data_IF_388453700032
#
_entry.id   IF_388453700032
#
_cell.length_a   1.000
_cell.length_b   1.000
_cell.length_c   1.000
_cell.angle_alpha   90.00
_cell.angle_beta   90.00
_cell.angle_gamma   90.00
#
_symmetry.space_group_name_H-M   'P 1'
#
loop_
_entity.id
_entity.type
_entity.pdbx_description
1 polymer ?
#
# COMPACT_ATOMS: atom_id res chain seq x y z
N UNK A 1 -61.33 -65.01 -58.73
CA UNK A 1 -60.27 -65.22 -57.40
C UNK A 1 -58.85 -63.88 -57.64
N UNK A 2 -59.10 -62.83 -57.23
CA UNK A 2 -58.03 -62.46 -57.59
C UNK A 2 -56.80 -62.04 -56.71
N UNK A 3 -55.54 -62.31 -57.09
CA UNK A 3 -54.24 -61.91 -56.36
C UNK A 3 -53.98 -60.58 -56.95
N UNK A 4 -53.91 -59.75 -55.60
CA UNK A 4 -53.41 -58.19 -55.62
C UNK A 4 -52.13 -58.75 -55.26
N UNK A 5 -51.01 -57.98 -55.69
CA UNK A 5 -49.28 -57.61 -55.36
C UNK A 5 -49.34 -56.35 -54.75
N UNK A 6 -49.00 -56.48 -53.73
CA UNK A 6 -48.55 -55.28 -52.63
C UNK A 6 -46.94 -54.80 -52.93
N UNK A 7 -46.68 -53.23 -53.41
CA UNK A 7 -45.79 -53.09 -53.31
C UNK A 7 -44.85 -52.45 -51.99
N UNK A 8 -43.72 -52.38 -52.10
CA UNK A 8 -42.85 -52.08 -50.68
C UNK A 8 -42.66 -50.88 -50.19
N UNK A 9 -43.00 -50.03 -49.15
CA UNK A 9 -42.99 -48.76 -48.78
C UNK A 9 -41.34 -47.97 -48.66
N UNK A 10 -41.18 -47.02 -49.14
CA UNK A 10 -39.81 -46.50 -49.24
C UNK A 10 -39.70 -45.66 -47.88
N UNK A 11 -38.77 -45.84 -46.89
CA UNK A 11 -38.41 -44.99 -45.79
C UNK A 11 -37.12 -44.24 -45.95
N UNK A 12 -37.53 -43.33 -45.97
CA UNK A 12 -36.58 -42.08 -46.21
C UNK A 12 -36.04 -41.92 -44.63
N UNK A 13 -34.37 -41.49 -44.76
CA UNK A 13 -33.54 -41.18 -43.69
C UNK A 13 -33.32 -40.02 -44.09
N UNK A 14 -34.06 -39.13 -42.60
CA UNK A 14 -33.56 -37.60 -42.82
C UNK A 14 -32.22 -37.55 -41.98
N UNK A 15 -31.14 -37.43 -42.85
CA UNK A 15 -29.37 -37.01 -41.90
C UNK A 15 -29.55 -35.47 -41.10
N UNK A 16 -29.68 -35.30 -40.28
CA UNK A 16 -29.19 -33.90 -39.50
C UNK A 16 -27.69 -33.73 -39.62
N UNK A 17 -27.35 -33.16 -40.18
CA UNK A 17 -25.95 -32.49 -39.80
C UNK A 17 -25.73 -31.60 -38.50
N UNK A 18 -25.10 -31.94 -37.84
CA UNK A 18 -25.20 -31.00 -36.26
C UNK A 18 -23.68 -30.03 -36.97
N UNK A 19 -23.76 -28.98 -37.88
CA UNK A 19 -22.33 -27.87 -37.95
C UNK A 19 -21.98 -27.64 -36.30
N UNK A 20 -20.92 -27.85 -35.69
CA UNK A 20 -19.77 -27.60 -34.94
C UNK A 20 -19.53 -26.17 -34.84
N UNK A 21 -20.26 -25.06 -34.47
CA UNK A 21 -19.38 -23.21 -34.61
C UNK A 21 -18.48 -23.53 -33.64
N UNK A 22 -17.13 -23.70 -34.19
CA UNK A 22 -15.95 -23.11 -32.96
C UNK A 22 -16.10 -21.71 -32.83
N UNK A 23 -16.62 -21.16 -31.73
CA UNK A 23 -16.48 -20.09 -31.02
C UNK A 23 -15.00 -19.38 -30.47
N UNK A 24 -14.55 -18.93 -31.61
CA UNK A 24 -13.20 -18.31 -31.34
C UNK A 24 -13.53 -17.35 -29.89
N UNK A 25 -12.83 -17.57 -28.45
CA UNK A 25 -12.45 -16.44 -27.90
C UNK A 25 -11.94 -15.54 -28.30
N UNK A 26 -12.05 -14.07 -27.91
CA UNK A 26 -11.37 -13.25 -28.47
C UNK A 26 -10.21 -13.00 -26.99
N UNK A 27 -8.82 -13.18 -27.87
CA UNK A 27 -7.67 -13.15 -27.35
C UNK A 27 -7.76 -11.95 -26.60
N UNK A 28 -7.52 -11.68 -24.65
CA UNK A 28 -7.43 -10.98 -24.04
C UNK A 28 -5.92 -10.35 -24.64
N UNK A 29 -5.70 -9.52 -25.52
CA UNK A 29 -4.71 -8.78 -25.72
C UNK A 29 -3.99 -8.41 -23.94
N UNK A 30 -2.70 -8.78 -23.70
CA UNK A 30 -2.25 -8.97 -22.53
C UNK A 30 -1.23 -7.92 -22.64
N UNK A 31 -1.38 -6.63 -22.42
CA UNK A 31 -0.70 -5.42 -22.39
C UNK A 31 0.64 -5.69 -21.63
N UNK A 32 2.02 -5.70 -22.43
CA UNK A 32 2.99 -5.98 -22.08
C UNK A 32 3.33 -4.81 -20.78
N UNK A 33 4.01 -6.07 -19.93
CA UNK A 33 4.20 -5.29 -18.74
C UNK A 33 5.06 -4.53 -18.16
N UNK A 34 5.02 -3.14 -17.89
CA UNK A 34 6.20 -2.07 -18.58
C UNK A 34 7.46 -2.60 -17.61
N UNK A 35 8.41 -2.55 -18.39
CA UNK A 35 9.93 -2.71 -18.26
C UNK A 35 10.22 -2.34 -16.28
N UNK A 36 10.79 -2.62 -15.38
CA UNK A 36 11.25 -2.40 -14.05
C UNK A 36 12.30 -1.41 -14.33
N UNK A 37 12.50 -0.40 -14.08
CA UNK A 37 13.57 0.76 -13.53
C UNK A 37 13.99 0.56 -12.42
N UNK A 38 15.37 0.70 -12.18
CA UNK A 38 15.75 1.01 -10.95
C UNK A 38 15.62 2.85 -10.77
N UNK A 39 15.35 3.21 -9.66
CA UNK A 39 15.59 4.61 -8.62
C UNK A 39 13.85 5.05 -9.15
N UNK A 40 13.34 6.42 -9.27
CA UNK A 40 11.88 6.82 -9.33
C UNK A 40 11.18 7.31 -10.67
N UNK A 41 10.23 6.20 -10.52
CA UNK A 41 9.30 6.20 -12.07
C UNK A 41 8.09 6.87 -11.44
N UNK A 42 7.40 8.03 -12.78
CA UNK A 42 6.08 7.59 -12.44
C UNK A 42 4.85 6.65 -12.80
N UNK A 43 4.01 6.59 -12.19
CA UNK A 43 3.00 5.28 -12.93
C UNK A 43 1.49 5.65 -12.79
N UNK A 44 0.84 5.54 -13.62
CA UNK A 44 -0.46 5.59 -13.72
C UNK A 44 -1.13 5.08 -12.76
N UNK A 45 -2.21 6.20 -12.53
CA UNK A 45 -3.19 4.93 -11.78
C UNK A 45 -3.44 3.06 -12.31
N UNK A 46 -3.58 2.35 -10.72
CA UNK A 46 -3.94 1.06 -11.47
C UNK A 46 -4.78 0.99 -12.22
N UNK A 47 -6.12 1.76 -11.70
CA UNK A 47 -7.36 1.87 -12.23
C UNK A 47 -8.02 2.75 -12.08
N UNK A 48 -8.80 3.39 -13.50
CA UNK A 48 -9.41 5.09 -13.41
C UNK A 48 -9.49 5.69 -11.71
N UNK A 49 -10.30 4.85 -11.20
CA UNK A 49 -10.30 5.82 -9.81
C UNK A 49 -9.65 5.56 -8.64
N UNK A 50 -8.36 4.90 -8.90
CA UNK A 50 -7.42 5.19 -7.93
C UNK A 50 -6.23 5.96 -8.17
N UNK A 51 -4.97 6.17 -7.30
CA UNK A 51 -3.75 7.63 -7.37
C UNK A 51 -3.19 6.61 -8.15
N UNK A 52 -2.54 8.04 -9.11
CA UNK A 52 -1.29 8.08 -9.81
C UNK A 52 0.01 8.13 -8.67
N UNK A 53 1.28 7.50 -9.10
CA UNK A 53 2.21 7.38 -7.85
C UNK A 53 3.43 7.43 -8.20
N UNK A 54 4.45 7.95 -7.53
CA UNK A 54 5.93 7.98 -7.66
C UNK A 54 5.77 6.62 -7.38
N UNK A 55 6.80 5.45 -8.03
CA UNK A 55 7.31 4.22 -7.47
C UNK A 55 8.99 4.31 -7.61
N UNK A 56 9.68 4.66 -5.92
CA UNK A 56 11.04 4.49 -6.21
C UNK A 56 11.04 2.37 -6.48
N UNK A 57 12.17 2.30 -6.85
CA UNK A 57 12.53 0.58 -7.15
C UNK A 57 14.49 0.70 -6.25
N UNK A 58 14.74 0.11 -5.46
CA UNK A 58 16.09 -0.05 -4.90
C UNK A 58 17.17 -0.09 -6.12
N UNK A 59 18.50 0.01 -5.69
CA UNK A 59 19.14 -0.43 -6.19
C UNK A 59 19.16 -2.42 -6.29
N UNK A 60 19.96 -2.68 -7.39
CA UNK A 60 19.96 -4.29 -7.48
C UNK A 60 19.10 -4.91 -7.32
N UNK A 61 17.92 -4.52 -7.73
CA UNK A 61 16.48 -4.81 -7.93
C UNK A 61 16.52 -6.07 -9.16
N UNK A 62 17.17 -5.50 -10.09
CA UNK A 62 16.86 -5.97 -10.97
C UNK A 62 18.34 -6.76 -11.56
N UNK A 63 19.45 -7.05 -10.79
CA UNK A 63 20.55 -8.27 -10.83
C UNK A 63 21.03 -9.11 -10.07
N UNK A 64 19.54 -9.09 -8.81
CA UNK A 64 19.13 -10.26 -7.99
C UNK A 64 17.29 -10.91 -7.44
N UNK A 65 17.59 -11.45 -8.52
CA UNK A 65 16.10 -12.39 -8.82
C UNK A 65 15.64 -12.75 -7.68
N UNK A 66 16.15 -12.94 -6.77
CA UNK A 66 15.85 -13.78 -5.18
C UNK A 66 15.41 -12.81 -4.19
N UNK A 67 15.85 -11.80 -4.32
CA UNK A 67 15.95 -10.72 -3.05
C UNK A 67 13.90 -9.92 -2.83
N UNK A 68 14.07 -10.37 -2.18
CA UNK A 68 12.94 -9.34 -1.51
C UNK A 68 13.06 -8.04 -0.48
N UNK A 69 12.30 -6.90 -1.19
CA UNK A 69 12.75 -5.66 -0.84
C UNK A 69 11.35 -5.40 0.44
N UNK A 70 11.48 -4.77 1.54
CA UNK A 70 10.48 -4.15 2.31
C UNK A 70 9.80 -2.94 1.59
N UNK A 71 8.65 -2.95 1.72
CA UNK A 71 7.72 -1.60 0.94
C UNK A 71 7.51 -0.77 2.45
N UNK A 72 8.14 0.46 1.98
CA UNK A 72 7.87 2.09 2.33
C UNK A 72 6.85 2.46 1.71
N UNK A 73 5.39 2.60 2.48
CA UNK A 73 4.07 3.62 1.77
C UNK A 73 4.49 4.35 2.27
N UNK A 74 4.18 6.02 1.61
CA UNK A 74 4.48 7.68 2.09
C UNK A 74 3.38 8.04 1.28
N UNK A 75 2.68 8.84 2.02
CA UNK A 75 1.41 9.59 2.16
C UNK A 75 2.19 10.99 2.35
N UNK A 76 1.55 12.10 1.23
CA UNK A 76 2.04 13.10 1.54
C UNK A 76 1.03 14.53 2.33
N UNK A 77 1.42 15.46 2.00
CA UNK A 77 0.74 16.51 2.73
C UNK A 77 -0.99 17.26 1.86
N UNK A 78 -1.20 17.91 2.39
CA UNK A 78 -2.20 18.81 1.80
C UNK A 78 -1.40 19.72 0.65
N UNK A 79 -0.52 20.03 0.74
CA UNK A 79 0.63 20.80 -0.36
C UNK A 79 0.70 20.44 -1.27
N UNK A 80 1.25 18.85 -1.63
CA UNK A 80 1.46 18.24 -2.44
C UNK A 80 0.29 17.80 -3.31
N UNK A 81 -1.03 17.89 -3.06
CA UNK A 81 -2.07 17.86 -3.77
C UNK A 81 -2.29 18.22 -5.27
N UNK A 82 -2.51 17.43 -6.34
CA UNK A 82 -3.05 18.23 -7.44
C UNK A 82 -3.02 16.99 -8.44
N UNK A 83 -2.27 17.44 -9.71
CA UNK A 83 -1.89 16.32 -10.49
C UNK A 83 -0.89 15.83 -11.18
N UNK A 84 0.23 16.88 -10.76
CA UNK A 84 1.42 16.47 -10.78
C UNK A 84 2.05 15.87 -9.66
N UNK A 85 2.47 14.38 -10.47
CA UNK A 85 2.57 13.36 -9.34
C UNK A 85 4.24 13.16 -8.93
N UNK A 86 4.68 14.20 -9.59
CA UNK A 86 6.55 14.73 -9.30
C UNK A 86 6.47 15.50 -7.74
N UNK A 87 4.98 15.76 -7.20
CA UNK A 87 5.33 16.94 -6.32
C UNK A 87 5.24 15.91 -4.81
N UNK A 88 4.96 14.91 -4.87
CA UNK A 88 4.98 13.86 -4.18
C UNK A 88 6.57 13.64 -3.69
N UNK A 89 7.46 14.12 -4.41
CA UNK A 89 9.29 13.73 -4.14
C UNK A 89 9.78 15.45 -3.15
N UNK A 90 8.78 16.27 -3.27
CA UNK A 90 8.92 17.17 -2.76
C UNK A 90 9.42 17.67 -0.95
N UNK A 91 8.57 16.26 -0.41
CA UNK A 91 9.04 16.06 1.02
C UNK A 91 9.09 14.48 1.23
N UNK A 92 9.70 14.19 2.79
CA UNK A 92 9.59 12.75 2.77
C UNK A 92 10.45 11.65 1.95
N UNK A 93 10.42 10.22 2.27
CA UNK A 93 11.17 9.15 2.18
C UNK A 93 11.14 9.68 0.22
N UNK A 94 10.71 9.88 -0.53
CA UNK A 94 10.81 9.80 -2.33
C UNK A 94 12.06 10.78 -2.60
N UNK A 95 11.79 11.76 -1.44
CA UNK A 95 12.98 13.13 -1.39
C UNK A 95 14.31 12.33 -1.36
N UNK A 96 14.50 11.57 0.04
CA UNK A 96 15.47 10.78 0.64
C UNK A 96 15.76 10.07 -0.53
N UNK A 97 15.57 9.05 -1.09
CA UNK A 97 15.42 8.18 -1.91
C UNK A 97 16.14 8.45 -3.59
N UNK A 98 15.63 9.76 -3.41
CA UNK A 98 16.57 10.87 -4.98
C UNK A 98 17.89 10.97 -4.68
N UNK A 99 18.46 11.12 -3.46
CA UNK A 99 19.36 11.38 -3.03
C UNK A 99 20.70 10.17 -2.80
N UNK A 100 19.62 9.31 -1.67
CA UNK A 100 20.26 8.28 -1.56
C UNK A 100 20.07 7.12 -2.55
N UNK A 101 20.72 6.43 -3.05
CA UNK A 101 21.18 5.34 -4.17
C UNK A 101 20.76 4.14 -3.21
N UNK A 102 21.42 4.19 -2.21
CA UNK A 102 21.46 3.33 -0.83
C UNK A 102 20.37 2.73 -0.27
N UNK A 103 19.15 3.56 -0.74
CA UNK A 103 17.70 3.48 0.03
C UNK A 103 17.42 2.67 0.08
N UNK A 104 17.00 1.39 1.19
CA UNK A 104 16.67 -0.12 1.10
C UNK A 104 15.28 -0.58 0.56
N UNK A 105 14.41 0.44 0.70
CA UNK A 105 12.71 0.46 0.39
C UNK A 105 12.17 0.61 -1.03
N UNK A 106 11.77 -0.67 -1.42
CA UNK A 106 10.38 -0.07 -2.17
C UNK A 106 9.81 0.59 -2.30
N UNK A 107 9.70 1.70 -2.64
CA UNK A 107 9.06 3.06 -1.90
C UNK A 107 7.66 3.53 -3.13
N UNK A 108 6.57 3.15 -2.36
CA UNK A 108 5.37 4.50 -3.21
C UNK A 108 4.47 5.28 -2.71
N UNK A 109 4.46 6.42 -3.73
CA UNK A 109 4.15 7.49 -2.71
C UNK A 109 3.39 7.79 -3.81
N UNK A 110 1.83 7.61 -3.52
CA UNK A 110 0.45 7.92 -4.63
C UNK A 110 0.46 9.41 -4.51
N UNK A 111 -0.26 10.17 -5.52
CA UNK A 111 -0.69 11.27 -5.26
C UNK A 111 -2.28 11.47 -5.32
N UNK A 112 -2.26 12.40 -3.95
CA UNK A 112 -4.42 12.32 -3.86
C UNK A 112 -4.21 13.79 -4.54
N UNK A 113 -5.87 13.26 -5.44
CA UNK A 113 -6.29 14.86 -5.78
C UNK A 113 -6.52 15.87 -5.59
N UNK A 114 -6.61 17.20 -5.97
CA UNK A 114 -7.04 18.52 -4.77
C UNK A 114 -7.66 18.48 -4.01
N UNK A 115 -8.95 17.84 -4.37
CA UNK A 115 -10.15 18.29 -4.00
C UNK A 115 -10.78 16.67 -3.23
N UNK A 116 -9.23 15.69 -2.60
CA UNK A 116 -10.09 14.27 -2.26
C UNK A 116 -9.46 14.61 -0.66
N UNK A 117 -9.73 13.50 -0.04
CA UNK A 117 -8.74 12.90 1.48
C UNK A 117 -8.59 11.31 0.93
N UNK A 118 -7.38 10.84 1.66
CA UNK A 118 -6.87 10.01 1.81
C UNK A 118 -8.44 8.38 1.51
N UNK A 119 -8.23 7.67 1.19
CA UNK A 119 -9.46 6.82 0.84
C UNK A 119 -8.15 5.45 1.27
N UNK A 120 -8.74 4.68 2.44
CA UNK A 120 -8.09 3.39 2.85
C UNK A 120 -8.30 1.97 1.75
N UNK A 121 -9.52 2.27 0.98
CA UNK A 121 -10.23 0.87 0.11
C UNK A 121 -9.25 1.42 -0.88
N UNK A 122 -8.84 2.54 -1.64
CA UNK A 122 -7.83 2.81 -2.35
C UNK A 122 -6.97 2.33 -2.43
N UNK A 123 -6.24 3.25 -1.31
CA UNK A 123 -4.74 3.00 -0.89
C UNK A 123 -4.13 1.16 -0.42
N UNK A 124 -5.21 0.20 -0.50
CA UNK A 124 -5.44 -1.06 0.25
C UNK A 124 -4.61 -1.62 -1.35
N UNK A 125 -5.71 -1.61 -2.35
CA UNK A 125 -6.06 -1.52 -3.38
C UNK A 125 -4.85 -1.39 -4.11
N UNK A 126 -4.02 -0.17 -4.07
CA UNK A 126 -2.62 0.51 -4.62
C UNK A 126 -1.64 -0.47 -3.69
N UNK A 127 -1.65 -0.72 -2.83
CA UNK A 127 -0.16 -1.43 -2.01
C UNK A 127 -0.78 -3.11 -2.22
N UNK A 128 -1.71 -3.62 -2.11
CA UNK A 128 -1.71 -5.27 -2.73
C UNK A 128 -1.33 -5.09 -4.16
N UNK A 129 -1.36 -3.98 -5.51
CA UNK A 129 -1.15 -4.46 -6.28
C UNK A 129 0.35 -4.12 -6.82
N UNK A 130 1.24 -3.51 -5.87
CA UNK A 130 2.50 -3.26 -5.50
C UNK A 130 3.26 -5.35 -5.00
N UNK A 131 2.14 -5.25 -3.61
CA UNK A 131 3.00 -6.69 -3.60
C UNK A 131 2.50 -7.34 -4.55
N UNK A 132 2.05 -7.67 -5.34
CA UNK A 132 1.53 -8.68 -6.20
C UNK A 132 2.48 -8.15 -7.58
N UNK A 133 2.68 -7.47 -7.87
CA UNK A 133 3.49 -6.76 -8.91
C UNK A 133 5.19 -6.98 -9.22
N UNK A 134 5.41 -6.38 -7.43
CA UNK A 134 6.53 -6.25 -7.26
C UNK A 134 7.43 -7.46 -5.88
N UNK A 135 9.17 -7.55 -5.93
CA UNK A 135 9.50 -8.63 -5.17
C UNK A 135 9.12 -7.54 -4.00
N UNK A 136 8.44 -7.46 -3.15
CA UNK A 136 7.98 -7.09 -1.53
C UNK A 136 8.36 -8.29 -0.75
N UNK A 137 8.90 -8.10 0.58
CA UNK A 137 8.82 -8.87 1.76
C UNK A 137 7.52 -8.54 2.26
N UNK A 138 6.62 -9.73 2.37
CA UNK A 138 5.22 -9.24 2.80
C UNK A 138 5.06 -9.21 4.19
N UNK A 139 6.36 -9.71 4.80
CA UNK A 139 6.56 -9.33 6.46
C UNK A 139 7.09 -7.98 6.74
N UNK A 140 7.58 -7.30 5.73
CA UNK A 140 8.03 -6.00 6.00
C UNK A 140 7.54 -4.83 4.83
N UNK A 141 6.09 -4.46 5.46
CA UNK A 141 5.28 -3.42 4.97
C UNK A 141 5.27 -2.11 5.69
N UNK A 142 5.65 -1.12 5.59
CA UNK A 142 5.76 0.39 6.44
C UNK A 142 4.80 0.68 5.89
N UNK A 143 3.97 1.57 7.08
CA UNK A 143 3.38 3.14 6.43
C UNK A 143 3.89 4.00 7.56
N UNK A 144 4.29 5.09 6.42
CA UNK A 144 4.52 6.85 7.07
C UNK A 144 4.07 7.93 6.09
N UNK A 145 3.87 9.03 6.99
CA UNK A 145 2.68 10.05 6.30
C UNK A 145 3.20 11.23 7.15
N UNK A 146 2.98 12.55 6.82
CA UNK A 146 3.29 14.02 6.93
C UNK A 146 1.61 14.50 7.21
N UNK A 147 1.27 15.37 8.10
CA UNK A 147 0.62 16.59 7.95
C UNK A 147 -1.40 15.57 7.45
N UNK A 148 -1.85 15.90 6.55
CA UNK A 148 -2.81 15.12 6.00
C UNK A 148 -2.71 13.61 6.10
N UNK A 149 -1.50 12.77 5.20
CA UNK A 149 -0.88 11.72 4.95
C UNK A 149 -0.42 11.15 6.57
N UNK A 150 -0.17 12.03 7.51
CA UNK A 150 -0.12 11.69 8.53
C UNK A 150 -1.61 11.24 9.82
N UNK A 151 -2.47 11.80 9.19
CA UNK A 151 -4.08 11.57 9.83
C UNK A 151 -3.91 10.58 8.87
N UNK A 152 -4.21 10.12 7.56
CA UNK A 152 -4.33 8.86 7.04
C UNK A 152 -3.42 7.56 7.58
N UNK A 153 -2.07 8.05 7.62
CA UNK A 153 -1.36 6.61 8.58
C UNK A 153 -1.93 5.90 9.95
N UNK A 154 -2.53 7.23 10.61
CA UNK A 154 -3.19 6.69 11.73
C UNK A 154 -4.37 6.06 11.13
N UNK A 155 -5.90 6.57 10.54
CA UNK A 155 -6.36 6.02 10.10
C UNK A 155 -6.31 4.17 9.64
N UNK A 156 -5.40 4.31 8.53
CA UNK A 156 -5.40 3.14 8.24
C UNK A 156 -4.64 2.50 9.05
N UNK A 157 -3.95 2.46 9.60
CA UNK A 157 -3.41 1.39 10.75
C UNK A 157 -4.44 1.40 11.88
N UNK A 158 -5.24 1.75 12.54
CA UNK A 158 -6.63 1.76 12.98
C UNK A 158 -7.69 0.78 12.46
N UNK A 159 -7.89 1.11 10.60
CA UNK A 159 -8.62 0.05 10.41
C UNK A 159 -7.76 -1.29 9.81
N UNK A 160 -6.39 -1.72 9.71
CA UNK A 160 -5.78 -2.54 9.46
C UNK A 160 -4.76 -3.24 10.25
N UNK A 161 -4.61 -3.12 11.89
CA UNK A 161 -3.58 -3.46 12.63
C UNK A 161 -2.72 -4.23 12.15
N UNK A 162 -3.16 -5.27 11.50
CA UNK A 162 -1.78 -6.48 11.01
C UNK A 162 -1.22 -6.40 10.00
N UNK A 163 -1.54 -5.02 9.11
CA UNK A 163 -0.79 -4.69 7.58
C UNK A 163 -0.08 -4.28 7.68
N UNK A 164 0.93 -3.69 8.79
CA UNK A 164 2.00 -2.65 8.98
C UNK A 164 2.63 -3.68 9.60
N UNK A 165 3.61 -4.07 9.42
CA UNK A 165 5.07 -4.02 10.47
C UNK A 165 5.29 -2.78 11.81
N UNK A 166 5.55 -1.95 10.66
CA UNK A 166 5.33 -0.70 11.54
C UNK A 166 4.74 0.85 11.41
N UNK A 167 4.18 1.52 11.60
CA UNK A 167 3.69 2.69 11.44
C UNK A 167 4.84 4.22 12.05
N UNK A 168 4.79 5.06 10.86
CA UNK A 168 5.59 6.54 11.33
C UNK A 168 4.92 7.91 10.99
N UNK A 169 3.78 7.43 11.57
CA UNK A 169 2.88 8.65 11.34
C UNK A 169 3.34 10.37 11.54
N UNK A 170 3.68 11.51 11.20
CA UNK A 170 4.22 12.72 11.18
C UNK A 170 3.17 13.59 11.43
N UNK A 171 3.35 14.32 12.18
CA UNK A 171 2.46 15.64 12.48
C UNK A 171 0.96 15.61 12.09
N UNK A 172 0.48 14.67 12.70
CA UNK A 172 -0.66 14.05 12.32
C UNK A 172 -1.73 13.55 13.48
N UNK A 173 -3.27 13.37 13.42
CA UNK A 173 -4.28 13.56 14.38
C UNK A 173 -4.60 12.56 14.26
N UNK A 174 -4.88 11.06 14.94
CA UNK A 174 -6.03 9.67 14.91
C UNK A 174 -6.90 10.00 15.74
N UNK A 175 -7.50 8.83 16.46
CA UNK A 175 -8.61 8.64 17.14
C UNK A 175 -8.31 8.13 18.52
N UNK A 176 -8.28 8.38 19.15
CA UNK A 176 -7.70 7.53 20.49
C UNK A 176 -8.68 6.74 21.18
N UNK A 177 -9.93 6.80 21.01
CA UNK A 177 -10.91 5.80 21.50
C UNK A 177 -10.11 4.51 20.37
N UNK A 178 -9.67 4.34 19.71
CA UNK A 178 -9.43 3.00 18.64
C UNK A 178 -8.23 2.86 19.31
N UNK A 179 -7.27 2.98 19.54
CA UNK A 179 -5.54 2.95 20.08
C UNK A 179 -5.46 1.78 20.51
N UNK A 180 -6.33 0.83 21.11
CA UNK A 180 -6.44 0.22 21.46
C UNK A 180 -5.71 -1.21 20.68
N UNK A 181 -6.82 -1.06 19.23
CA UNK A 181 -6.39 -1.94 17.94
C UNK A 181 -4.94 -1.42 17.83
N UNK A 182 -3.92 -0.97 18.29
CA UNK A 182 -2.72 -0.74 17.70
C UNK A 182 -1.51 -1.04 18.90
N UNK A 183 -2.09 -2.04 20.28
CA UNK A 183 -1.27 -2.11 21.33
C UNK A 183 -0.35 -3.26 20.67
N UNK A 184 -0.14 -3.80 19.78
CA UNK A 184 0.86 -4.93 19.48
C UNK A 184 1.73 -4.46 18.54
N UNK A 185 1.39 -3.17 17.27
CA UNK A 185 1.86 -2.30 16.66
C UNK A 185 2.80 -1.93 16.89
N UNK A 186 4.06 -1.62 16.50
CA UNK A 186 5.50 -0.87 16.34
C UNK A 186 5.10 0.52 15.61
N UNK A 187 4.78 1.80 16.54
CA UNK A 187 4.53 2.84 16.25
C UNK A 187 5.74 4.01 16.53
N UNK A 188 6.19 4.71 15.81
CA UNK A 188 7.27 5.39 16.15
C UNK A 188 6.60 6.90 15.32
N UNK A 189 5.53 7.97 16.54
CA UNK A 189 4.68 9.41 15.57
C UNK A 189 6.12 10.50 16.04
N UNK A 190 5.40 11.12 15.69
CA UNK A 190 6.63 12.68 14.96
C UNK A 190 5.65 13.64 15.06
N UNK A 191 6.12 14.76 16.14
CA UNK A 191 5.37 16.11 15.78
C UNK A 191 6.50 17.22 16.76
N UNK A 192 5.81 18.74 16.07
CA UNK A 192 6.52 19.90 16.89
C UNK A 192 5.98 20.21 17.52
N UNK A 193 6.47 20.62 18.54
CA UNK A 193 5.65 21.51 20.31
C UNK A 193 4.72 22.64 19.62
N UNK A 194 5.36 23.15 18.97
CA UNK A 194 5.25 24.70 18.15
C UNK A 194 3.97 24.36 17.15
N UNK A 195 3.74 23.34 16.95
CA UNK A 195 2.72 23.27 14.88
C UNK A 195 1.27 23.94 15.57
N UNK A 196 0.95 24.86 14.97
CA UNK A 196 -0.04 25.49 14.86
C UNK A 196 -1.21 25.22 13.81
N UNK A 197 -0.83 24.02 13.34
CA UNK A 197 -1.67 23.53 11.94
C UNK A 197 -2.42 22.62 12.52
N UNK A 198 -1.43 21.67 13.10
CA UNK A 198 -2.17 20.11 13.17
C UNK A 198 -1.16 20.54 15.09
N UNK A 199 -2.32 20.55 15.78
CA UNK A 199 -1.91 20.55 17.07
C UNK A 199 -1.81 19.70 17.81
N UNK A 200 -0.29 19.12 18.92
CA UNK A 200 0.40 18.82 19.11
C UNK A 200 -0.36 17.50 20.25
N UNK A 201 -1.30 17.94 21.12
CA UNK A 201 -2.47 17.70 22.13
C UNK A 201 -2.85 16.27 21.43
N UNK A 202 -3.03 15.90 19.60
CA UNK A 202 -3.53 14.85 18.94
C UNK A 202 -2.78 13.66 19.40
N UNK A 203 -1.27 13.74 19.05
CA UNK A 203 0.08 12.64 19.10
C UNK A 203 0.15 12.94 20.36
N UNK A 204 0.06 13.36 20.75
CA UNK A 204 -0.01 13.04 22.82
C UNK A 204 -0.89 12.11 23.35
N UNK A 205 -2.48 12.30 22.68
CA UNK A 205 -3.06 11.96 23.16
C UNK A 205 -3.20 10.24 22.56
N UNK A 206 -2.94 10.22 21.40
CA UNK A 206 -2.56 8.52 20.41
C UNK A 206 -1.66 7.96 21.27
N UNK A 207 -0.46 8.49 21.68
CA UNK A 207 0.72 8.14 22.36
C UNK A 207 0.66 7.77 23.65
N UNK A 208 -0.65 8.27 24.55
CA UNK A 208 -1.01 7.87 25.79
C UNK A 208 -2.17 6.87 25.69
N UNK A 209 -2.54 6.66 24.67
CA UNK A 209 -3.92 5.89 24.33
C UNK A 209 -3.62 4.47 24.30
N UNK A 210 -2.75 4.77 23.64
CA UNK A 210 -1.86 3.48 23.11
C UNK A 210 -1.01 2.83 24.05
N UNK A 211 -0.36 3.29 24.70
CA UNK A 211 -0.03 2.89 26.22
C UNK A 211 -0.90 2.30 26.95
N UNK A 212 -1.81 3.36 27.39
CA UNK A 212 -2.90 2.63 28.01
C UNK A 212 -3.65 1.25 28.25
N UNK A 213 -3.38 1.04 26.37
CA UNK A 213 -4.37 -0.10 26.39
C UNK A 213 -3.05 -1.50 26.79
N UNK A 214 -1.40 -1.33 27.15
CA UNK A 214 -0.59 -1.61 26.84
C UNK A 214 0.54 -1.88 25.58
N UNK A 215 0.78 -0.88 24.74
CA UNK A 215 0.87 -0.73 23.64
C UNK A 215 2.44 -0.15 23.87
N UNK A 216 3.17 -1.30 24.82
CA UNK A 216 4.86 -0.65 24.96
C UNK A 216 5.77 -0.91 24.03
N UNK A 217 5.51 -0.47 22.44
CA UNK A 217 6.31 -0.51 21.46
C UNK A 217 6.35 0.85 20.50
N UNK A 218 5.13 1.65 21.14
CA UNK A 218 4.48 3.04 20.73
C UNK A 218 5.18 3.93 21.35
N UNK A 219 5.91 4.78 20.27
CA UNK A 219 7.22 5.87 20.68
C UNK A 219 6.60 7.32 20.00
N UNK A 220 6.73 8.33 20.71
CA UNK A 220 6.31 9.48 20.22
C UNK A 220 7.72 10.76 20.43
N UNK A 221 8.19 10.97 19.55
CA UNK A 221 9.46 12.35 19.30
C UNK A 221 8.91 13.63 19.43
N UNK A 222 9.18 14.19 20.23
CA UNK A 222 8.42 15.99 20.31
C UNK A 222 9.91 16.56 19.82
N UNK A 223 9.48 17.45 19.19
CA UNK A 223 11.08 18.47 18.51
C UNK A 223 10.43 19.68 19.01
N UNK A 224 11.34 20.05 20.02
CA UNK A 224 11.37 21.42 20.60
C UNK A 224 11.18 22.86 20.18
N UNK A 225 10.67 23.81 20.22
CA UNK A 225 10.71 24.89 19.11
C UNK A 225 10.08 24.84 18.07
N UNK A 226 9.74 23.54 17.43
CA UNK A 226 9.86 23.12 15.24
C UNK A 226 7.99 23.79 15.53
N UNK A 227 7.77 24.06 14.76
CA UNK A 227 6.38 24.04 13.98
C UNK A 227 5.61 22.99 13.29
N UNK A 228 5.17 22.99 12.31
CA UNK A 228 4.40 21.80 11.65
C UNK A 228 5.38 21.25 10.85
N UNK A 229 6.55 21.67 10.16
CA UNK A 229 7.18 21.06 9.49
C UNK A 229 7.89 19.98 10.69
N UNK A 230 7.47 19.14 11.43
CA UNK A 230 7.99 17.90 12.16
C UNK A 230 8.78 17.15 10.66
N UNK A 231 8.32 16.79 9.81
CA UNK A 231 8.96 16.16 8.61
C UNK A 231 10.34 15.71 7.88
N UNK A 232 10.93 16.68 8.15
CA UNK A 232 11.82 17.48 7.85
C UNK A 232 13.33 16.67 8.89
N UNK A 233 13.09 16.98 9.89
CA UNK A 233 14.04 16.42 10.53
C UNK A 233 13.83 14.90 11.01
N UNK A 234 12.24 14.46 10.98
CA UNK A 234 12.13 12.75 11.16
C UNK A 234 12.29 11.99 10.08
N UNK A 235 12.06 12.29 8.79
CA UNK A 235 12.73 11.69 7.29
C UNK A 235 14.41 11.55 7.16
N UNK A 236 14.87 12.97 7.54
CA UNK A 236 16.37 13.27 7.88
C UNK A 236 16.87 12.74 8.78
N UNK A 237 16.35 11.68 9.77
CA UNK A 237 17.02 10.97 10.67
C UNK A 237 17.38 9.09 10.06
N UNK A 238 18.53 8.87 9.62
CA UNK A 238 18.89 7.64 9.40
C UNK A 238 18.27 6.43 10.64
N UNK A 239 18.21 6.77 11.84
CA UNK A 239 17.55 6.10 12.63
C UNK A 239 16.11 5.83 12.41
N UNK A 240 15.22 6.50 11.89
CA UNK A 240 14.21 5.90 11.78
C UNK A 240 14.05 4.96 10.44
N UNK A 241 14.89 4.87 9.52
CA UNK A 241 14.61 3.76 8.32
C UNK A 241 15.34 2.37 9.02
N UNK A 242 16.71 2.69 10.09
CA UNK A 242 16.47 1.61 10.65
C UNK A 242 15.98 1.01 11.06
N UNK A 243 15.57 1.87 12.32
CA UNK A 243 14.02 1.22 13.18
C UNK A 243 12.73 0.36 12.43
N UNK A 244 12.75 1.16 11.35
CA UNK A 244 11.62 0.53 10.61
C UNK A 244 12.15 -0.85 9.65
N UNK A 245 13.27 -0.66 9.33
CA UNK A 245 13.94 -2.31 9.14
C UNK A 245 14.17 -3.38 10.15
N UNK A 246 14.31 -3.13 11.40
CA UNK A 246 14.15 -4.21 12.30
C UNK A 246 12.66 -4.87 12.78
N UNK A 247 12.15 -3.72 12.13
CA UNK A 247 10.32 -4.31 12.23
C UNK A 247 10.14 -5.57 11.11
N UNK A 248 9.28 -6.62 11.91
CA UNK A 248 8.19 -7.19 10.84
C UNK A 248 7.39 -7.85 11.39
N UNK A 249 6.01 -8.07 10.62
CA UNK A 249 5.19 -9.03 10.92
C UNK A 249 5.38 -10.34 11.51
N UNK A 250 5.04 -10.68 12.22
CA UNK A 250 5.20 -12.85 12.64
C UNK A 250 4.98 -13.38 11.91
N UNK A 251 5.61 -14.30 12.15
CA UNK A 251 5.94 -15.40 10.96
C UNK A 251 4.30 -16.08 10.90
N UNK A 252 3.58 -16.45 9.92
CA UNK A 252 2.13 -17.11 10.07
C UNK A 252 2.94 -18.31 10.46
N UNK A 253 2.81 -19.07 11.34
CA UNK A 253 2.80 -20.36 12.50
C UNK A 253 2.77 -20.50 14.03
N UNK A 254 1.54 -20.29 14.51
CA UNK A 254 1.62 -21.27 15.57
C UNK A 254 -0.05 -21.51 16.47
N UNK A 255 -0.38 -20.46 16.38
CA UNK A 255 -1.50 -19.43 17.65
C UNK A 255 -2.71 -20.73 16.71
N UNK A 256 -2.61 -22.13 16.25
CA UNK A 256 -4.19 -22.49 15.77
C UNK A 256 -4.05 -24.11 16.27
N UNK A 257 -3.06 -24.55 17.23
CA UNK A 257 -3.08 -25.62 17.39
C UNK A 257 -3.36 -26.25 19.17
N UNK A 258 -3.74 -25.21 19.79
CA UNK A 258 -3.85 -25.12 21.17
C UNK A 258 -5.59 -24.93 21.54
N UNK A 259 -6.07 -24.78 20.43
CA UNK A 259 -7.97 -24.74 20.82
C UNK A 259 -8.20 -26.03 20.53
N UNK A 260 -7.96 -27.33 21.27
CA UNK A 260 -8.75 -28.61 20.92
C UNK A 260 -9.75 -28.54 22.46
#
# INVERSE_FOLDING_TARGET
MTRSTKEPSMRYWTAALLGLALVASPAVARTKARPVVEGQTPQPPIASDNYPYQLFVPQGYLTNARTQYPLLIFLHGSGERGDDVAKVKVHGPPKIADRDPAFPFLTVSPLLGADQDWDIAKLDRLVDHIAATYRVDPARIYLTGLSRGGHASWRWAIAQPRRFAAVAPVAGRGNPGEACRLMDLPVWAFHGDRDDVVIPEGSFAMARAIRACGGRKARLTIYPDLGHNAWDPAYDDPALYAWLLEQALPSPTSTDKDKK
#
